data_IF_901194109238
#
_entry.id   IF_901194109238
#
_cell.length_a   1.000
_cell.length_b   1.000
_cell.length_c   1.000
_cell.angle_alpha   90.00
_cell.angle_beta   90.00
_cell.angle_gamma   90.00
#
_symmetry.space_group_name_H-M   'P 1'
#
loop_
_entity.id
_entity.type
_entity.pdbx_description
1 polymer ?
#
# COMPACT_ATOMS: atom_id res chain seq x y z
N UNK A 1 -20.59 -6.02 15.84
CA UNK A 1 -20.38 -5.07 14.96
C UNK A 1 -18.90 -5.08 14.10
N UNK A 2 -17.81 -5.76 14.22
CA UNK A 2 -16.83 -5.85 13.35
C UNK A 2 -17.03 -6.66 12.64
N UNK A 3 -17.10 -7.77 12.64
CA UNK A 3 -17.61 -9.28 12.02
C UNK A 3 -19.03 -8.68 10.80
N UNK A 4 -19.58 -7.74 11.45
CA UNK A 4 -20.67 -7.31 10.16
C UNK A 4 -20.61 -6.41 9.21
N UNK A 5 -19.44 -5.62 9.50
CA UNK A 5 -18.22 -4.56 8.44
C UNK A 5 -17.83 -5.33 7.66
N UNK A 6 -16.82 -6.26 7.98
CA UNK A 6 -16.41 -7.59 7.08
C UNK A 6 -17.30 -8.32 6.72
N UNK A 7 -18.56 -8.83 7.04
CA UNK A 7 -19.32 -9.40 6.27
C UNK A 7 -20.33 -8.42 5.46
N UNK A 8 -19.98 -7.37 5.54
CA UNK A 8 -20.74 -6.37 4.82
C UNK A 8 -20.03 -6.24 3.25
N UNK A 9 -18.63 -5.84 3.71
CA UNK A 9 -17.34 -5.75 2.53
C UNK A 9 -17.56 -7.19 1.56
N UNK A 10 -17.47 -8.42 2.38
CA UNK A 10 -17.38 -9.52 1.39
C UNK A 10 -18.78 -9.89 0.66
N UNK A 11 -20.29 -9.18 1.35
CA UNK A 11 -21.37 -9.53 0.42
C UNK A 11 -21.50 -8.82 -0.79
N UNK A 12 -20.57 -7.08 -0.47
CA UNK A 12 -20.62 -6.04 -1.45
C UNK A 12 -19.80 -6.88 -2.38
N UNK A 13 -18.66 -7.19 -2.71
CA UNK A 13 -17.74 -7.99 -3.59
C UNK A 13 -18.50 -8.88 -4.25
N UNK A 14 -19.35 -10.13 -3.27
CA UNK A 14 -19.77 -11.18 -4.18
C UNK A 14 -21.11 -10.49 -4.71
N UNK A 15 -21.48 -9.81 -4.80
CA UNK A 15 -22.98 -9.34 -4.86
C UNK A 15 -22.41 -8.76 -6.64
N UNK A 16 -21.66 -7.97 -7.37
CA UNK A 16 -20.74 -7.97 -7.92
C UNK A 16 -20.09 -8.80 -8.95
N UNK A 17 -20.27 -9.74 -9.43
CA UNK A 17 -19.92 -10.77 -9.07
C UNK A 17 -18.26 -10.98 -10.98
N UNK A 18 -19.22 -10.03 -12.11
CA UNK A 18 -18.60 -9.89 -13.21
C UNK A 18 -17.37 -8.75 -12.82
N UNK A 19 -18.19 -7.69 -11.60
CA UNK A 19 -16.26 -6.73 -11.56
C UNK A 19 -15.56 -7.21 -11.01
N UNK A 20 -16.33 -8.21 -9.68
CA UNK A 20 -14.77 -8.55 -9.30
C UNK A 20 -13.86 -9.50 -10.13
N UNK A 21 -14.48 -10.30 -10.89
CA UNK A 21 -13.90 -11.35 -11.70
C UNK A 21 -12.93 -10.29 -13.31
N UNK A 22 -13.44 -8.96 -13.33
CA UNK A 22 -12.92 -7.68 -14.01
C UNK A 22 -11.60 -7.61 -13.31
N UNK A 23 -11.84 -7.09 -12.29
CA UNK A 23 -10.32 -6.32 -11.27
C UNK A 23 -9.74 -7.36 -10.96
N UNK A 24 -10.04 -8.63 -10.43
CA UNK A 24 -9.27 -10.12 -10.74
C UNK A 24 -8.12 -10.36 -12.00
N UNK A 25 -8.60 -10.22 -13.08
CA UNK A 25 -8.38 -10.86 -14.42
C UNK A 25 -6.94 -8.98 -14.68
N UNK A 26 -7.75 -7.88 -14.41
CA UNK A 26 -6.79 -6.90 -14.41
C UNK A 26 -5.45 -6.78 -13.65
N UNK A 27 -5.60 -7.00 -12.19
CA UNK A 27 -4.88 -7.51 -11.36
C UNK A 27 -3.78 -8.91 -12.01
N UNK A 28 -4.13 -10.01 -11.95
CA UNK A 28 -3.56 -10.41 -12.41
C UNK A 28 -2.91 -10.55 -13.94
N UNK A 29 -3.19 -10.16 -14.76
CA UNK A 29 -2.60 -9.65 -15.81
C UNK A 29 -1.26 -8.75 -15.80
N UNK A 30 -1.66 -7.58 -15.48
CA UNK A 30 -0.57 -6.58 -14.51
C UNK A 30 0.61 -7.26 -13.84
N UNK A 31 0.32 -7.84 -12.87
CA UNK A 31 1.45 -8.58 -12.13
C UNK A 31 2.19 -9.48 -13.02
N UNK A 32 1.44 -10.30 -13.42
CA UNK A 32 2.10 -11.41 -14.52
C UNK A 32 3.07 -10.77 -15.81
N UNK A 33 2.18 -9.56 -16.14
CA UNK A 33 3.51 -8.41 -17.13
C UNK A 33 3.99 -8.06 -16.98
N UNK A 34 4.38 -7.35 -15.89
CA UNK A 34 5.37 -6.42 -14.47
C UNK A 34 6.19 -7.21 -14.54
N UNK A 35 6.15 -8.67 -13.83
CA UNK A 35 6.94 -9.63 -13.35
C UNK A 35 7.83 -10.41 -14.70
N UNK A 36 7.08 -10.70 -16.06
CA UNK A 36 7.69 -10.77 -17.40
C UNK A 36 8.31 -10.20 -17.99
N UNK A 37 8.16 -8.70 -17.64
CA UNK A 37 8.60 -7.61 -18.21
C UNK A 37 10.28 -7.49 -17.26
N UNK A 38 10.28 -7.88 -16.01
CA UNK A 38 11.75 -7.58 -15.48
C UNK A 38 12.57 -8.70 -15.57
N UNK A 39 11.63 -10.09 -15.65
CA UNK A 39 12.46 -11.32 -16.01
C UNK A 39 12.89 -11.33 -17.48
N UNK A 40 12.54 -11.01 -18.35
CA UNK A 40 13.04 -10.89 -19.65
C UNK A 40 14.14 -9.42 -19.66
N UNK A 41 14.15 -8.53 -18.96
CA UNK A 41 14.84 -8.01 -18.45
C UNK A 41 16.07 -8.14 -17.77
N UNK A 42 16.22 -8.91 -16.98
CA UNK A 42 17.20 -9.88 -16.76
C UNK A 42 17.82 -10.83 -17.57
N UNK A 43 17.53 -11.22 -18.71
CA UNK A 43 18.20 -11.82 -19.22
C UNK A 43 18.90 -11.31 -20.31
N UNK A 44 19.25 -9.69 -20.70
CA UNK A 44 19.63 -9.09 -20.98
C UNK A 44 20.59 -8.50 -19.66
N UNK A 45 20.18 -7.93 -18.74
CA UNK A 45 21.10 -7.47 -17.82
C UNK A 45 21.43 -8.04 -16.43
N UNK A 46 22.80 -8.34 -16.25
CA UNK A 46 23.46 -9.02 -15.18
C UNK A 46 22.86 -8.55 -13.78
N UNK A 47 22.97 -6.90 -13.75
CA UNK A 47 23.44 -6.40 -12.82
C UNK A 47 22.95 -5.00 -12.77
N UNK A 48 21.20 -5.04 -11.79
CA UNK A 48 20.61 -3.88 -11.72
C UNK A 48 20.74 -3.18 -10.03
N UNK A 49 21.50 -1.91 -10.20
CA UNK A 49 21.97 -1.75 -9.39
C UNK A 49 23.20 -2.44 -8.26
N UNK A 50 22.33 -2.44 -6.87
CA UNK A 50 23.05 -3.74 -6.33
C UNK A 50 22.75 -5.40 -5.97
N UNK A 51 21.52 -5.11 -7.13
CA UNK A 51 20.67 -6.39 -7.00
C UNK A 51 20.98 -7.15 -8.43
N UNK A 52 21.67 -8.28 -8.77
CA UNK A 52 21.59 -9.19 -9.15
C UNK A 52 20.31 -9.58 -9.84
N UNK A 53 20.34 -10.42 -10.65
CA UNK A 53 19.32 -10.69 -11.92
C UNK A 53 18.04 -11.71 -11.10
N UNK A 54 18.63 -12.64 -10.09
CA UNK A 54 17.74 -12.98 -9.03
C UNK A 54 16.81 -12.42 -8.07
N UNK A 55 17.83 -11.85 -7.54
CA UNK A 55 17.52 -10.29 -6.23
C UNK A 55 16.06 -8.83 -6.58
N UNK A 56 16.41 -9.16 -8.18
CA UNK A 56 15.21 -8.04 -8.36
C UNK A 56 14.05 -8.67 -9.08
N UNK A 57 14.22 -9.80 -8.92
CA UNK A 57 12.77 -10.86 -9.56
C UNK A 57 12.33 -10.76 -7.95
N UNK A 58 13.02 -11.14 -7.07
CA UNK A 58 12.37 -11.14 -5.75
C UNK A 58 12.62 -10.08 -5.38
N UNK A 59 12.90 -8.67 -5.55
CA UNK A 59 12.46 -7.05 -5.27
C UNK A 59 10.84 -6.79 -5.81
N UNK A 60 10.77 -7.36 -6.96
CA UNK A 60 9.40 -6.90 -7.60
C UNK A 60 8.27 -7.22 -6.83
N UNK A 61 8.65 -9.26 -6.90
CA UNK A 61 7.71 -9.59 -6.08
C UNK A 61 7.21 -9.34 -3.95
N UNK A 62 8.34 -8.78 -3.65
CA UNK A 62 8.34 -8.22 -2.54
C UNK A 62 7.55 -7.18 -2.90
N UNK A 63 7.65 -5.89 -3.39
CA UNK A 63 6.85 -4.68 -3.63
C UNK A 63 5.39 -5.48 -3.99
N UNK A 64 5.01 -6.39 -4.96
CA UNK A 64 3.69 -6.68 -5.67
C UNK A 64 2.65 -7.22 -4.12
N UNK A 65 3.43 -7.76 -3.41
CA UNK A 65 3.29 -8.42 -1.82
C UNK A 65 2.92 -7.13 -1.09
N UNK A 66 3.75 -6.34 -0.74
CA UNK A 66 2.99 -5.36 0.23
C UNK A 66 1.94 -4.20 -0.57
N UNK A 67 2.02 -3.99 -2.11
CA UNK A 67 1.16 -2.88 -2.81
C UNK A 67 -0.26 -3.63 -2.47
N UNK A 68 -0.53 -5.39 -2.69
CA UNK A 68 -1.92 -6.04 -3.03
C UNK A 68 -2.23 -5.80 -1.26
N UNK A 69 -1.68 -6.20 -0.45
CA UNK A 69 -2.10 -5.80 0.85
C UNK A 69 -2.18 -4.34 1.14
N UNK A 70 -2.01 -3.44 0.79
CA UNK A 70 -2.24 -1.92 0.62
C UNK A 70 -3.49 -1.94 -0.37
N UNK A 71 -3.75 -2.76 -1.19
CA UNK A 71 -4.67 -2.77 -1.78
C UNK A 71 -5.97 -3.29 -1.39
N UNK A 72 -5.60 -4.60 -0.75
CA UNK A 72 -6.85 -5.00 0.14
C UNK A 72 -7.04 -4.48 1.38
N UNK A 73 -6.65 -3.69 2.15
CA UNK A 73 -6.77 -2.76 3.62
C UNK A 73 -7.21 -1.47 3.30
N UNK A 74 -6.63 -0.54 2.43
CA UNK A 74 -6.60 0.65 2.35
C UNK A 74 -7.27 1.67 1.09
N UNK A 75 -7.01 0.42 -0.47
CA UNK A 75 -7.31 1.35 -1.19
C UNK A 75 -8.89 1.69 -2.28
N UNK A 76 -9.57 1.06 -1.35
CA UNK A 76 -10.59 1.06 -1.47
C UNK A 76 -11.27 1.90 -0.48
N UNK A 77 -10.77 1.97 0.68
CA UNK A 77 -11.21 2.49 2.11
C UNK A 77 -10.76 4.23 1.61
N UNK A 78 -9.68 4.57 1.64
CA UNK A 78 -9.13 5.56 1.69
C UNK A 78 -10.12 6.41 0.39
N UNK A 79 -10.07 5.71 -0.89
CA UNK A 79 -10.60 6.33 -1.64
C UNK A 79 -12.33 7.03 -1.26
N UNK A 80 -12.75 5.53 -0.59
CA UNK A 80 -14.11 6.34 -0.39
C UNK A 80 -14.53 7.26 0.53
N UNK A 81 -13.35 7.66 1.69
CA UNK A 81 -13.25 8.41 2.25
C UNK A 81 -12.87 9.82 2.03
N UNK A 82 -12.29 10.05 1.21
CA UNK A 82 -12.20 11.07 -0.16
C UNK A 82 -13.60 11.68 -0.74
N UNK A 83 -13.94 10.36 -1.46
CA UNK A 83 -15.33 10.77 -2.09
C UNK A 83 -16.59 11.22 -0.88
N UNK A 84 -16.34 10.42 0.55
CA UNK A 84 -17.65 10.75 1.61
C UNK A 84 -17.38 12.06 2.05
N UNK A 85 -16.25 11.91 2.34
CA UNK A 85 -16.07 13.80 2.76
C UNK A 85 -16.80 14.51 1.67
N UNK A 86 -16.03 14.83 0.12
CA UNK A 86 -16.49 15.91 -0.52
C UNK A 86 -18.46 15.47 -0.61
N UNK A 87 -18.67 14.70 -0.61
CA UNK A 87 -20.37 14.68 -1.19
C UNK A 87 -21.05 14.58 0.11
N UNK A 88 -20.49 14.91 1.43
CA UNK A 88 -21.26 15.27 2.58
C UNK A 88 -21.73 13.70 3.48
N UNK A 89 -21.99 12.92 2.53
CA UNK A 89 -22.11 11.04 3.46
C UNK A 89 -21.20 10.78 4.25
N UNK A 90 -20.01 11.62 4.15
CA UNK A 90 -19.04 11.82 5.70
C UNK A 90 -19.47 11.29 7.39
N UNK A 91 -20.87 12.54 6.95
CA UNK A 91 -21.32 12.81 8.24
C UNK A 91 -22.28 11.29 8.81
N UNK A 92 -22.84 10.72 8.37
CA UNK A 92 -22.96 9.07 8.64
C UNK A 92 -21.74 8.36 9.03
N UNK A 93 -20.84 8.37 8.73
CA UNK A 93 -19.79 7.63 9.01
C UNK A 93 -19.11 8.05 10.76
N UNK A 94 -18.97 9.06 10.80
CA UNK A 94 -18.86 10.17 11.79
C UNK A 94 -19.83 9.61 13.44
N UNK A 95 -21.11 9.27 12.85
CA UNK A 95 -22.62 9.33 14.08
C UNK A 95 -22.10 7.39 13.97
N UNK A 96 -21.37 6.79 13.73
CA UNK A 96 -21.16 5.33 13.95
C UNK A 96 -19.82 4.86 15.44
N UNK A 97 -20.94 4.53 16.35
CA UNK A 97 -19.85 4.51 17.54
C UNK A 97 -18.84 3.36 17.63
N UNK A 98 -17.80 3.87 16.90
CA UNK A 98 -16.51 3.12 16.10
C UNK A 98 -15.38 3.64 15.98
N UNK A 99 -14.33 3.72 16.51
CA UNK A 99 -12.98 4.28 15.30
C UNK A 99 -13.03 4.65 14.10
N UNK A 100 -12.74 5.93 13.77
CA UNK A 100 -13.18 6.34 12.56
C UNK A 100 -12.13 5.27 11.48
N UNK A 101 -11.20 5.45 11.51
CA UNK A 101 -9.93 4.93 10.69
C UNK A 101 -10.41 3.31 10.58
N UNK A 102 -10.59 2.52 11.79
CA UNK A 102 -11.09 1.18 11.86
C UNK A 102 -12.53 0.68 10.99
N UNK A 103 -13.43 2.00 11.20
CA UNK A 103 -14.68 1.89 10.54
C UNK A 103 -14.54 1.90 9.29
N UNK A 104 -13.96 2.64 8.16
CA UNK A 104 -13.68 3.09 7.30
C UNK A 104 -12.90 1.69 6.71
N UNK A 105 -11.83 1.45 7.44
CA UNK A 105 -11.07 0.21 6.77
C UNK A 105 -11.76 -0.99 6.17
N UNK A 106 -12.38 -1.25 7.62
CA UNK A 106 -13.16 -2.87 7.69
C UNK A 106 -14.42 -2.70 6.58
N UNK A 107 -15.35 -1.64 6.57
CA UNK A 107 -16.44 -1.26 5.65
C UNK A 107 -15.78 -1.43 4.08
N UNK A 108 -14.39 -1.07 3.85
CA UNK A 108 -13.93 -1.06 2.12
C UNK A 108 -12.86 -2.10 1.85
N UNK A 109 -13.19 -3.44 2.21
CA UNK A 109 -12.10 -4.23 2.03
C UNK A 109 -12.69 -4.48 0.77
N UNK A 110 -11.14 -4.23 -0.37
CA UNK A 110 -11.05 -4.41 -1.63
C UNK A 110 -11.06 -6.13 -1.68
N UNK A 111 -12.00 -7.18 -2.12
CA UNK A 111 -11.74 -8.44 -2.43
C UNK A 111 -11.46 -9.00 -3.34
N UNK A 112 -11.56 -8.42 -4.67
CA UNK A 112 -10.72 -8.91 -5.85
C UNK A 112 -9.31 -8.60 -5.66
N UNK A 113 -8.40 -7.65 -5.46
CA UNK A 113 -6.77 -7.67 -5.11
C UNK A 113 -7.18 -8.89 -3.63
N UNK A 114 -7.74 -9.30 -2.49
CA UNK A 114 -7.06 -10.42 -1.88
C UNK A 114 -7.36 -12.12 -2.86
N UNK A 115 -8.37 -11.81 -3.79
CA UNK A 115 -7.74 -13.22 -5.16
C UNK A 115 -6.44 -13.12 -5.96
N UNK A 116 -6.05 -11.90 -5.57
CA UNK A 116 -4.51 -12.49 -6.40
C UNK A 116 -3.46 -12.52 -5.59
N UNK A 117 -3.79 -12.76 -4.51
CA UNK A 117 -2.41 -12.68 -2.83
C UNK A 117 -1.95 -14.23 -3.39
N UNK A 118 -2.93 -15.04 -3.38
CA UNK A 118 -1.86 -16.92 -3.45
C UNK A 118 -0.97 -17.00 -4.75
N UNK A 119 -1.40 -15.75 -6.56
CA UNK A 119 -0.39 -16.42 -7.11
C UNK A 119 0.95 -15.08 -6.53
N UNK A 120 0.53 -14.14 -5.87
CA UNK A 120 1.62 -13.32 -5.15
C UNK A 120 2.87 -13.58 -4.40
N UNK A 121 1.75 -14.70 -3.38
CA UNK A 121 2.60 -15.13 -2.19
C UNK A 121 3.36 -16.24 -3.36
N UNK A 122 3.01 -17.30 -4.20
CA UNK A 122 3.55 -18.15 -5.20
C UNK A 122 4.85 -17.61 -5.69
N UNK A 123 4.58 -16.47 -6.11
CA UNK A 123 5.95 -15.97 -7.25
C UNK A 123 6.98 -15.88 -5.92
N UNK A 124 6.56 -14.54 -5.09
CA UNK A 124 7.75 -13.94 -3.61
C UNK A 124 8.14 -15.62 -3.45
N UNK A 125 7.74 -16.66 -3.32
CA UNK A 125 8.27 -17.54 -2.09
C UNK A 125 9.30 -18.45 -3.03
N UNK A 126 8.40 -18.59 -4.89
CA UNK A 126 9.54 -19.10 -5.72
C UNK A 126 11.21 -18.21 -6.07
N UNK A 127 10.73 -16.64 -5.54
CA UNK A 127 11.97 -16.24 -6.06
C UNK A 127 12.74 -15.76 -4.80
N UNK A 128 12.37 -16.60 -3.65
CA UNK A 128 12.99 -16.69 -2.37
C UNK A 128 13.84 -17.94 -2.59
N UNK A 129 13.40 -18.93 -3.07
CA UNK A 129 14.13 -20.25 -3.31
C UNK A 129 15.29 -19.97 -4.25
N UNK A 130 14.71 -19.45 -5.19
CA UNK A 130 16.16 -18.97 -6.05
C UNK A 130 17.26 -18.18 -5.33
N UNK A 131 16.90 -17.87 -5.05
CA UNK A 131 17.80 -16.58 -4.24
C UNK A 131 18.49 -17.22 -2.60
N UNK A 132 18.18 -18.58 -2.54
CA UNK A 132 18.41 -19.41 -1.63
C UNK A 132 18.05 -18.43 0.16
N UNK A 133 17.27 -17.60 -0.32
CA UNK A 133 16.60 -17.26 0.93
C UNK A 133 16.09 -17.54 2.02
N UNK A 134 16.33 -17.85 3.24
CA UNK A 134 14.92 -18.12 4.43
C UNK A 134 13.94 -17.64 4.52
N UNK A 135 12.55 -17.85 4.96
CA UNK A 135 11.61 -17.38 5.54
C UNK A 135 11.89 -17.13 7.00
N UNK A 136 11.78 -15.37 7.05
CA UNK A 136 12.16 -14.98 8.06
C UNK A 136 11.02 -14.37 8.66
N UNK A 137 10.69 -14.16 10.27
CA UNK A 137 9.37 -13.68 10.93
C UNK A 137 9.46 -12.07 10.35
N UNK A 138 10.86 -11.73 10.76
CA UNK A 138 11.23 -10.24 10.23
C UNK A 138 11.06 -9.61 9.00
N UNK A 139 11.00 -10.47 8.03
CA UNK A 139 10.89 -10.31 6.61
C UNK A 139 9.66 -10.42 6.35
N UNK A 140 7.92 -11.35 6.97
CA UNK A 140 7.00 -11.28 7.30
C UNK A 140 6.69 -10.33 7.84
N UNK A 141 6.79 -9.66 9.15
CA UNK A 141 6.55 -8.73 9.62
C UNK A 141 6.84 -7.18 8.91
N UNK A 142 7.71 -7.05 8.28
CA UNK A 142 8.39 -6.29 7.32
C UNK A 142 7.62 -5.99 6.39
N UNK A 143 7.04 -6.97 5.69
CA UNK A 143 5.58 -6.81 4.43
C UNK A 143 4.16 -6.10 4.86
N UNK A 144 3.93 -6.85 6.22
CA UNK A 144 2.89 -6.05 7.28
C UNK A 144 3.09 -4.68 7.66
N UNK A 145 4.24 -4.22 8.15
CA UNK A 145 4.47 -3.09 8.57
C UNK A 145 4.67 -1.84 7.34
N UNK A 146 4.95 -2.50 6.06
CA UNK A 146 5.28 -1.59 5.01
C UNK A 146 4.40 -0.95 4.47
N UNK A 147 3.12 -2.29 4.67
CA UNK A 147 1.67 -2.06 3.76
C UNK A 147 0.93 -1.29 4.44
N UNK A 148 1.21 -1.17 5.74
CA UNK A 148 0.30 -0.74 6.80
C UNK A 148 0.83 0.74 6.33
N UNK A 149 2.33 1.35 6.78
CA UNK A 149 2.66 2.61 6.25
C UNK A 149 2.27 3.01 5.08
N UNK A 150 2.10 2.48 3.94
CA UNK A 150 1.46 2.50 2.67
C UNK A 150 0.30 3.37 2.83
N UNK A 151 -0.72 2.19 3.40
CA UNK A 151 -2.00 2.75 4.04
C UNK A 151 -2.26 3.81 4.76
N UNK A 152 -1.18 4.02 5.74
CA UNK A 152 -1.59 5.40 6.11
C UNK A 152 -0.97 6.69 5.40
N UNK A 153 0.00 6.55 4.67
CA UNK A 153 0.18 7.57 3.54
C UNK A 153 -0.35 8.26 3.13
N UNK A 154 -1.00 7.28 2.32
CA UNK A 154 -2.54 7.53 1.68
C UNK A 154 -3.60 8.16 2.15
N UNK A 155 -4.05 7.23 3.51
CA UNK A 155 -4.71 7.94 4.46
C UNK A 155 -4.86 9.81 5.14
N UNK A 156 -3.45 9.79 5.25
CA UNK A 156 -3.13 11.34 5.75
C UNK A 156 -3.27 12.22 4.57
N UNK A 157 -2.87 11.97 2.86
CA UNK A 157 -3.43 12.41 1.56
C UNK A 157 -4.41 12.72 1.64
N UNK A 158 -5.42 11.90 1.56
CA UNK A 158 -6.66 12.03 1.81
C UNK A 158 -8.25 12.33 2.62
N UNK A 159 -6.82 12.62 3.73
CA UNK A 159 -7.31 13.39 4.86
C UNK A 159 -7.57 14.98 4.55
N UNK A 160 -6.54 15.62 4.06
CA UNK A 160 -6.71 16.81 3.16
C UNK A 160 -8.09 17.01 2.76
N UNK A 161 -8.64 16.35 2.01
CA UNK A 161 -9.99 16.70 1.82
C UNK A 161 -10.64 17.77 3.09
N UNK A 162 -10.60 16.84 4.05
CA UNK A 162 -11.48 17.38 5.55
C UNK A 162 -11.07 19.02 5.67
N UNK A 163 -9.63 19.66 4.61
CA UNK A 163 -9.41 21.14 4.85
C UNK A 163 -10.09 21.63 3.72
N UNK A 164 -10.73 21.24 2.69
CA UNK A 164 -11.28 21.83 1.50
C UNK A 164 -10.62 21.63 0.09
N UNK A 165 -8.91 20.23 0.46
CA UNK A 165 -7.98 20.37 -0.53
C UNK A 165 -8.63 19.57 -1.52
N UNK A 166 -8.62 19.75 -2.93
CA UNK A 166 -8.71 18.70 -3.70
C UNK A 166 -7.80 17.75 -3.56
N UNK A 167 -7.82 16.43 -2.94
CA UNK A 167 -7.00 15.24 -2.73
C UNK A 167 -6.44 14.70 -3.85
N UNK A 168 -7.18 14.80 -5.31
CA UNK A 168 -7.16 14.00 -6.35
C UNK A 168 -5.79 14.56 -6.51
N UNK A 169 -5.56 15.83 -6.78
CA UNK A 169 -4.14 16.33 -7.05
C UNK A 169 -2.56 15.94 -6.68
N UNK A 170 -2.89 15.87 -5.19
CA UNK A 170 -2.10 15.37 -4.12
C UNK A 170 -1.69 13.77 -4.33
N UNK A 171 -2.73 12.98 -4.41
CA UNK A 171 -3.35 11.28 -4.54
C UNK A 171 -2.63 10.90 -5.96
N UNK A 172 -2.71 11.79 -6.84
CA UNK A 172 -1.82 11.64 -8.10
C UNK A 172 -0.52 12.32 -8.14
N UNK A 173 0.08 12.92 -7.33
CA UNK A 173 1.98 13.03 -7.05
C UNK A 173 2.22 11.90 -6.31
N UNK A 174 1.32 11.42 -5.63
CA UNK A 174 1.72 9.92 -4.73
C UNK A 174 2.00 8.84 -5.45
N UNK A 175 0.86 8.86 -6.74
CA UNK A 175 0.95 7.49 -7.43
C UNK A 175 2.04 8.02 -8.29
N UNK A 176 2.47 9.15 -8.53
CA UNK A 176 3.99 9.18 -9.55
C UNK A 176 5.03 8.41 -8.81
N UNK A 177 5.37 8.72 -7.48
CA UNK A 177 6.26 8.72 -6.68
C UNK A 177 6.09 6.85 -6.29
N UNK A 178 5.22 6.60 -6.35
CA UNK A 178 4.78 4.74 -6.09
C UNK A 178 5.34 4.10 -7.36
N UNK A 179 5.47 4.75 -8.55
CA UNK A 179 6.37 4.41 -10.02
C UNK A 179 7.40 4.15 -9.83
N UNK A 180 7.96 4.93 -8.93
CA UNK A 180 9.57 5.06 -8.51
C UNK A 180 9.88 3.56 -7.51
N UNK A 181 8.91 3.72 -6.61
CA UNK A 181 8.93 1.82 -5.87
C UNK A 181 8.94 1.15 -6.70
N UNK A 182 8.75 1.04 -7.76
CA UNK A 182 8.50 -0.31 -8.84
C UNK A 182 10.44 -0.66 -9.31
N UNK A 183 11.12 0.72 -9.16
CA UNK A 183 12.57 1.01 -9.22
C UNK A 183 13.52 0.93 -8.29
N UNK A 184 14.49 -0.39 -8.44
CA UNK A 184 15.59 -0.56 -7.51
C UNK A 184 15.73 0.97 -6.75
N UNK A 185 15.98 1.24 -5.26
CA UNK A 185 16.07 1.87 -4.83
C UNK A 185 17.49 2.39 -5.11
N UNK A 186 18.47 1.44 -5.80
CA UNK A 186 20.03 1.59 -5.58
C UNK A 186 20.42 2.67 -7.03
N UNK A 187 19.26 2.31 -8.11
CA UNK A 187 19.29 2.95 -9.19
C UNK A 187 19.30 4.67 -9.03
N UNK A 188 19.12 5.03 -7.81
CA UNK A 188 18.47 6.45 -7.71
C UNK A 188 20.12 7.17 -7.02
N UNK A 189 20.21 8.41 -7.06
CA UNK A 189 21.72 9.19 -6.59
C UNK A 189 21.35 9.15 -4.66
N UNK A 190 22.22 8.40 -3.90
CA UNK A 190 22.32 8.27 -2.59
C UNK A 190 21.32 9.11 -1.83
N UNK A 191 21.19 11.00 -2.20
CA UNK A 191 20.67 11.73 -1.62
C UNK A 191 19.08 11.30 -1.86
N UNK A 192 18.71 11.28 -2.79
CA UNK A 192 17.38 10.94 -3.27
C UNK A 192 17.18 9.93 -2.62
N UNK A 193 17.81 8.44 -3.03
CA UNK A 193 17.41 7.09 -1.68
C UNK A 193 17.24 7.66 -0.88
N UNK A 194 17.96 8.34 0.44
CA UNK A 194 17.86 8.23 1.22
C UNK A 194 16.62 9.64 1.78
N UNK A 195 16.11 10.47 1.03
CA UNK A 195 14.90 11.28 0.87
C UNK A 195 13.47 10.72 0.39
N UNK A 196 13.55 9.62 -0.25
CA UNK A 196 12.84 8.46 -0.44
C UNK A 196 12.67 7.30 0.47
N UNK A 197 13.49 7.09 1.31
CA UNK A 197 13.58 6.37 2.20
C UNK A 197 12.94 7.17 3.72
N UNK A 198 14.29 7.89 4.31
CA UNK A 198 13.82 8.70 5.51
C UNK A 198 12.22 9.62 5.49
N UNK A 199 12.34 10.74 4.79
CA UNK A 199 11.32 11.85 4.52
C UNK A 199 9.97 11.08 3.90
N UNK A 200 9.89 11.21 2.65
CA UNK A 200 8.77 10.37 2.07
C UNK A 200 8.42 8.71 1.75
N UNK A 201 8.80 7.83 2.76
CA UNK A 201 9.02 6.26 2.97
C UNK A 201 8.85 5.56 1.52
N UNK A 202 8.95 6.09 0.60
CA UNK A 202 8.22 5.21 -1.16
C UNK A 202 9.36 3.86 -0.71
N UNK A 203 10.36 3.97 -0.46
CA UNK A 203 11.34 3.13 -0.30
C UNK A 203 11.37 2.10 0.72
N UNK A 204 10.60 2.42 1.70
CA UNK A 204 10.35 1.18 2.64
C UNK A 204 9.02 0.87 2.04
N UNK A 205 8.06 0.96 1.30
CA UNK A 205 7.38 -0.30 0.91
C UNK A 205 7.58 -1.02 -0.30
N UNK A 206 8.76 -0.61 -1.02
CA UNK A 206 9.37 -1.82 -1.53
C UNK A 206 11.06 -2.27 -1.39
N UNK A 207 11.72 -1.52 -1.26
CA UNK A 207 13.30 -2.19 -0.80
C UNK A 207 14.00 -2.17 0.17
N UNK A 208 13.55 -2.07 1.16
CA UNK A 208 13.60 -2.36 2.63
C UNK A 208 13.23 -3.63 3.06
N UNK A 209 11.87 -4.28 2.96
CA UNK A 209 11.80 -5.54 3.19
C UNK A 209 12.27 -6.66 2.10
N UNK A 210 12.86 -6.40 0.78
CA UNK A 210 13.54 -7.21 0.15
C UNK A 210 14.70 -6.97 0.93
N UNK A 211 15.43 -5.84 1.18
CA UNK A 211 16.81 -5.92 1.35
C UNK A 211 16.91 -6.85 2.57
N UNK A 212 15.66 -6.61 3.76
CA UNK A 212 15.83 -7.35 4.96
C UNK A 212 15.89 -8.99 4.94
N UNK A 213 15.38 -9.47 3.65
CA UNK A 213 15.54 -10.79 3.30
C UNK A 213 16.70 -10.78 2.68
N UNK A 214 16.83 -10.13 2.06
CA UNK A 214 18.25 -10.60 1.67
C UNK A 214 19.68 -10.23 1.99
N UNK A 215 19.23 -10.17 3.59
CA UNK A 215 20.37 -9.67 4.41
C UNK A 215 21.35 -8.17 4.51
N UNK A 216 20.75 -7.64 3.34
CA UNK A 216 21.65 -6.17 2.92
C UNK A 216 20.88 -4.84 3.61
N UNK A 217 20.04 -5.01 4.32
CA UNK A 217 19.44 -3.90 5.21
C UNK A 217 20.41 -3.69 6.12
N UNK A 218 20.40 -1.84 6.69
CA UNK A 218 20.96 -1.22 7.50
C UNK A 218 20.35 -1.27 9.14
N UNK A 219 20.76 -1.38 9.80
CA UNK A 219 20.23 -1.39 10.95
C UNK A 219 19.08 -0.57 11.35
N UNK A 220 19.05 0.86 10.80
CA UNK A 220 18.86 2.03 11.00
C UNK A 220 17.65 1.84 9.90
N UNK A 221 18.06 1.00 8.73
CA UNK A 221 16.36 0.91 7.67
C UNK A 221 15.22 0.16 8.68
N UNK A 222 16.16 -1.10 8.98
CA UNK A 222 15.16 -1.79 9.62
C UNK A 222 14.39 -1.68 11.15
N UNK A 223 15.24 -0.66 11.67
CA UNK A 223 14.36 0.14 12.37
C UNK A 223 13.34 1.11 12.40
N UNK A 224 13.60 1.83 10.57
CA UNK A 224 12.97 2.86 10.63
C UNK A 224 11.88 2.10 9.93
N UNK A 225 11.49 0.91 9.26
CA UNK A 225 10.33 0.36 8.79
C UNK A 225 9.34 -0.29 10.07
N UNK A 226 10.21 -0.74 11.06
CA UNK A 226 8.97 -1.34 12.29
C UNK A 226 8.14 0.68 12.66
N UNK A 227 9.47 1.15 12.97
CA UNK A 227 8.75 2.38 13.68
C UNK A 227 8.28 3.26 12.90
N UNK A 228 8.26 3.40 11.66
CA UNK A 228 7.55 4.46 10.95
C UNK A 228 6.47 4.12 10.74
N UNK A 229 5.34 3.03 10.94
CA UNK A 229 4.04 3.05 11.04
C UNK A 229 3.15 3.42 11.86
N UNK A 230 3.92 3.67 13.27
CA UNK A 230 3.68 4.42 14.19
C UNK A 230 3.54 5.81 14.38
N UNK A 231 4.70 6.41 13.94
CA UNK A 231 4.98 7.96 13.93
C UNK A 231 3.53 8.22 12.32
N UNK A 232 3.68 7.56 11.61
CA UNK A 232 2.43 8.30 10.45
C UNK A 232 1.06 8.01 11.20
N UNK A 233 1.06 6.93 11.99
CA UNK A 233 -0.02 6.68 12.39
C UNK A 233 -0.77 7.93 13.46
N UNK A 234 0.82 8.20 14.38
CA UNK A 234 0.01 9.55 15.46
C UNK A 234 -0.02 10.75 14.47
N UNK A 235 0.42 10.93 13.19
CA UNK A 235 0.66 12.07 12.31
C UNK A 235 -0.78 12.08 11.39
N UNK A 236 -1.24 10.81 11.34
CA UNK A 236 -2.59 10.60 10.85
C UNK A 236 -3.46 11.43 11.76
N UNK A 237 -3.41 11.03 13.16
CA UNK A 237 -4.43 11.33 13.96
C UNK A 237 -4.54 12.73 14.28
N UNK A 238 -3.37 13.57 14.40
CA UNK A 238 -3.18 15.15 14.32
C UNK A 238 -4.27 15.53 13.40
N UNK A 239 -3.69 14.83 11.80
CA UNK A 239 -4.56 15.58 11.27
C UNK A 239 -5.82 15.29 10.54
N UNK A 240 -6.43 14.21 11.09
CA UNK A 240 -7.72 13.99 11.28
C UNK A 240 -8.25 15.02 11.98
N UNK A 241 -8.13 14.93 13.59
CA UNK A 241 -8.45 15.87 14.76
C UNK A 241 -8.82 17.55 14.08
N UNK A 242 -7.40 18.19 13.61
CA UNK A 242 -7.70 19.44 13.11
C UNK A 242 -8.38 19.64 12.03
N UNK A 243 -8.80 18.24 10.91
CA UNK A 243 -9.48 18.02 9.73
C UNK A 243 -10.75 18.21 10.23
N UNK A 244 -11.30 17.46 11.15
CA UNK A 244 -12.20 17.35 11.99
C UNK A 244 -12.65 18.74 12.39
N UNK A 245 -11.90 19.59 13.23
CA UNK A 245 -12.40 21.17 13.13
C UNK A 245 -13.05 21.87 12.36
N UNK A 246 -12.42 21.36 10.84
CA UNK A 246 -12.45 22.83 9.82
C UNK A 246 -13.46 22.33 9.10
N UNK A 247 -13.64 20.69 9.51
CA UNK A 247 -15.09 19.93 7.77
C UNK A 247 -16.13 20.62 8.46
N UNK A 248 -16.54 21.32 7.49
CA UNK A 248 -17.95 22.00 7.45
C UNK A 248 -18.78 20.66 6.65
N UNK A 249 -20.10 20.42 7.25
CA UNK A 249 -21.12 19.37 6.60
C UNK A 249 -21.69 20.11 5.15
N UNK A 250 -21.15 19.73 4.10
CA UNK A 250 -21.73 20.04 2.93
C UNK A 250 -23.30 19.67 2.66
N UNK A 251 -23.43 18.89 3.63
CA UNK A 251 -25.46 17.83 3.79
C UNK A 251 -25.85 18.68 4.27
N UNK A 252 -26.45 19.84 3.31
CA UNK A 252 -27.89 20.65 4.10
C UNK A 252 -28.78 21.01 2.52
N UNK A 253 -28.11 20.27 1.52
CA UNK A 253 -29.34 20.52 0.19
C UNK A 253 -29.53 18.72 -0.57
N UNK A 254 -30.59 18.17 0.25
CA UNK A 254 -31.35 17.50 -0.64
C UNK A 254 -33.03 18.01 0.08
#
# INVERSE_FOLDING_TARGET
MLIESIKFSIKKGIQYRANLVGWFLADFSLYTATFLGYYLLTQRIDIFGDYNRQEILFYITCFFLVNNLYAIFFAEAVSKFGQSVLTGYFDFDLLKPQPLIKYIVLKNLNFPAALSTPLLIFLNIWCMKICGIKLTIAYIISIFSASILMGLLFFIVYSFTLFGLRSEAISAIVLQLLTMAEKPDTVFPKILRNLLIYAVPIFLFSAIPARIALGKSNVYESIWVYSSPLLYYLVLKIILYQGLKKYQSTGGEI
#
